data_IF_462582407063
#
_entry.id   IF_462582407063
#
_cell.length_a   1.000
_cell.length_b   1.000
_cell.length_c   1.000
_cell.angle_alpha   90.00
_cell.angle_beta   90.00
_cell.angle_gamma   90.00
#
_symmetry.space_group_name_H-M   'P 1'
#
loop_
_entity.id
_entity.type
_entity.pdbx_description
1 polymer ?
#
# COMPACT_ATOMS: atom_id res chain seq x y z
N UNK A 1 -63.67 -6.24 -37.68
CA UNK A 1 -62.33 -5.93 -38.31
C UNK A 1 -61.95 -5.98 -36.33
N UNK A 2 -61.58 -7.10 -36.08
CA UNK A 2 -61.94 -7.03 -34.50
C UNK A 2 -60.28 -6.97 -34.05
N UNK A 3 -59.99 -6.18 -33.37
CA UNK A 3 -58.64 -6.37 -32.74
C UNK A 3 -58.71 -5.28 -31.29
N UNK A 4 -59.62 -6.41 -30.22
CA UNK A 4 -59.52 -5.93 -28.58
C UNK A 4 -58.91 -7.46 -27.85
N UNK A 5 -57.52 -7.50 -27.85
CA UNK A 5 -56.96 -8.10 -26.90
C UNK A 5 -56.63 -7.53 -25.52
N UNK A 6 -56.99 -8.42 -24.49
CA UNK A 6 -56.67 -7.74 -23.38
C UNK A 6 -55.30 -8.13 -22.67
N UNK A 7 -55.15 -8.23 -21.92
CA UNK A 7 -54.55 -7.51 -20.78
C UNK A 7 -53.03 -7.65 -20.21
N UNK A 8 -51.90 -6.95 -20.12
CA UNK A 8 -50.54 -7.31 -19.61
C UNK A 8 -50.27 -6.38 -18.48
N UNK A 9 -50.33 -6.83 -17.08
CA UNK A 9 -49.32 -6.52 -16.14
C UNK A 9 -47.85 -6.72 -16.60
N UNK A 10 -47.17 -5.31 -16.29
CA UNK A 10 -45.47 -5.46 -16.02
C UNK A 10 -45.14 -4.16 -15.23
N UNK A 11 -45.22 -4.93 -14.18
CA UNK A 11 -44.79 -4.27 -12.50
C UNK A 11 -43.79 -2.47 -12.55
N UNK A 12 -44.47 -2.14 -11.95
CA UNK A 12 -43.69 -0.97 -11.84
C UNK A 12 -42.61 -0.82 -11.14
N UNK A 13 -41.50 -0.25 -11.15
CA UNK A 13 -39.98 -0.41 -10.58
C UNK A 13 -39.87 0.33 -9.25
N UNK A 14 -40.00 -0.21 -8.32
CA UNK A 14 -39.94 0.41 -7.21
C UNK A 14 -38.49 1.16 -6.89
N UNK A 15 -38.27 2.31 -6.46
CA UNK A 15 -37.06 2.53 -6.07
C UNK A 15 -36.57 1.85 -5.25
N UNK A 16 -35.20 1.29 -5.27
CA UNK A 16 -34.35 0.51 -4.49
C UNK A 16 -34.37 1.52 -3.34
N UNK A 17 -35.12 0.86 -2.09
CA UNK A 17 -35.20 1.46 -0.69
C UNK A 17 -33.52 0.55 0.12
N UNK A 18 -32.50 1.35 -0.02
CA UNK A 18 -31.44 1.15 0.73
C UNK A 18 -31.70 1.01 1.85
N UNK A 19 -32.77 -0.15 2.62
CA UNK A 19 -32.23 -0.43 3.93
C UNK A 19 -31.67 -1.62 4.33
N UNK A 20 -30.66 -1.49 5.35
CA UNK A 20 -30.02 -2.60 5.74
C UNK A 20 -28.91 -2.40 5.90
N UNK A 21 -28.33 -2.04 7.62
CA UNK A 21 -27.24 -3.01 8.29
C UNK A 21 -25.91 -2.72 7.91
N UNK A 22 -25.73 -1.77 8.44
CA UNK A 22 -24.49 -1.66 8.86
C UNK A 22 -23.31 -1.90 10.85
N UNK A 23 -23.87 -3.90 10.28
CA UNK A 23 -23.08 -4.14 11.48
C UNK A 23 -22.28 -3.16 12.23
N UNK A 24 -22.57 -3.38 13.93
CA UNK A 24 -21.70 -2.69 14.64
C UNK A 24 -20.51 -3.53 15.15
N UNK A 25 -19.87 -3.49 14.16
CA UNK A 25 -18.29 -4.24 14.19
C UNK A 25 -17.45 -2.94 15.15
N UNK A 26 -17.41 -3.84 16.23
CA UNK A 26 -16.52 -3.39 17.41
C UNK A 26 -15.91 -2.61 16.92
N UNK A 27 -15.45 -1.43 17.48
CA UNK A 27 -14.40 -0.48 17.66
C UNK A 27 -14.10 -1.55 18.48
N UNK A 28 -13.07 -2.63 18.61
CA UNK A 28 -12.13 -2.98 19.10
C UNK A 28 -10.85 -2.19 19.05
N UNK A 29 -10.78 -1.66 20.24
CA UNK A 29 -9.78 -0.48 20.29
C UNK A 29 -8.58 -0.90 19.92
N UNK A 30 -8.29 -0.27 18.47
CA UNK A 30 -6.55 -0.20 18.01
C UNK A 30 -6.12 1.07 18.74
N UNK A 31 -6.08 0.62 20.35
CA UNK A 31 -4.96 0.72 20.96
C UNK A 31 -3.68 0.74 20.07
N UNK A 32 -3.17 2.18 19.86
CA UNK A 32 -1.46 2.51 18.75
C UNK A 32 -0.63 1.63 19.27
N UNK A 33 -0.57 0.49 18.43
CA UNK A 33 0.81 -0.51 19.15
C UNK A 33 1.93 0.41 19.17
N UNK A 34 2.53 0.03 20.34
CA UNK A 34 3.45 0.76 20.86
C UNK A 34 4.64 0.76 19.61
N UNK A 35 4.33 2.58 19.05
CA UNK A 35 5.61 2.02 18.23
C UNK A 35 7.59 1.44 18.39
N UNK A 36 7.42 0.50 18.26
CA UNK A 36 9.12 -0.47 18.46
C UNK A 36 10.31 0.41 17.83
N UNK A 37 11.31 1.01 18.35
CA UNK A 37 11.94 1.49 18.45
C UNK A 37 13.41 0.54 16.50
N UNK A 38 12.75 -0.64 16.54
CA UNK A 38 13.33 -1.39 15.57
C UNK A 38 13.43 -0.93 14.29
N UNK A 39 14.99 -1.36 13.72
CA UNK A 39 15.45 -0.64 12.48
C UNK A 39 14.83 -1.72 11.32
N UNK A 40 14.46 -2.78 11.79
CA UNK A 40 14.28 -4.07 11.20
C UNK A 40 13.86 -3.92 9.53
N UNK A 41 12.48 -2.94 9.55
CA UNK A 41 11.91 -2.67 8.27
C UNK A 41 12.90 -2.05 6.98
N UNK A 42 13.47 -1.09 7.58
CA UNK A 42 14.31 0.11 7.09
C UNK A 42 15.81 -1.30 6.31
N UNK A 43 16.43 -1.80 7.48
CA UNK A 43 17.56 -2.66 7.47
C UNK A 43 16.95 -3.38 6.04
N UNK A 44 15.75 -4.58 6.35
CA UNK A 44 15.29 -5.71 4.86
C UNK A 44 15.14 -4.44 3.31
N UNK A 45 14.97 -3.18 3.95
CA UNK A 45 14.62 -2.19 2.38
C UNK A 45 16.32 -1.93 1.75
N UNK A 46 17.12 -1.47 2.73
CA UNK A 46 18.47 -1.64 1.83
C UNK A 46 18.78 -2.77 1.37
N UNK A 47 18.81 -4.10 2.11
CA UNK A 47 18.66 -5.23 1.87
C UNK A 47 18.62 -6.05 0.53
N UNK A 48 17.25 -5.59 0.71
CA UNK A 48 16.56 -5.96 -1.14
C UNK A 48 17.18 -5.09 -2.00
N UNK A 49 17.38 -3.61 -1.97
CA UNK A 49 17.73 -2.66 -2.81
C UNK A 49 19.44 -2.73 -3.21
N UNK A 50 19.92 -3.65 -2.48
CA UNK A 50 21.67 -3.91 -2.39
C UNK A 50 21.57 -5.37 -3.35
N UNK A 51 20.33 -6.36 -2.98
CA UNK A 51 20.39 -7.21 -3.72
C UNK A 51 19.95 -6.59 -5.66
N UNK A 52 18.83 -5.86 -5.39
CA UNK A 52 18.78 -6.01 -6.50
C UNK A 52 19.38 -4.72 -7.59
N UNK A 53 19.93 -3.94 -6.88
CA UNK A 53 21.31 -3.02 -7.35
C UNK A 53 22.46 -4.30 -8.22
N UNK A 54 22.41 -4.85 -7.82
CA UNK A 54 24.10 -6.11 -7.85
C UNK A 54 25.18 -5.81 -7.39
N UNK A 55 25.11 -4.27 -6.83
CA UNK A 55 26.07 -4.11 -6.49
C UNK A 55 25.56 -3.52 -4.98
N UNK A 56 26.22 -3.63 -3.68
CA UNK A 56 26.22 -3.01 -2.80
C UNK A 56 26.83 -1.60 -2.68
N UNK A 57 27.63 -1.32 -3.43
CA UNK A 57 28.58 -0.07 -3.06
C UNK A 57 27.86 0.70 -3.99
N UNK A 58 26.89 0.90 -5.06
CA UNK A 58 26.09 1.46 -5.88
C UNK A 58 25.02 2.60 -5.10
N UNK A 59 24.54 2.18 -4.36
CA UNK A 59 23.49 2.90 -3.59
C UNK A 59 23.78 3.60 -1.72
N UNK A 60 23.94 4.94 -2.10
CA UNK A 60 23.41 5.68 -0.75
C UNK A 60 21.98 5.50 -0.44
N UNK A 61 22.26 5.09 0.91
CA UNK A 61 21.09 5.11 1.97
C UNK A 61 20.94 6.34 2.71
N UNK A 62 19.81 7.27 2.81
CA UNK A 62 19.35 8.13 4.11
C UNK A 62 17.75 8.03 4.83
N UNK A 63 18.27 7.88 6.08
CA UNK A 63 17.53 7.51 7.31
C UNK A 63 16.77 8.81 7.80
N UNK A 64 15.74 9.08 7.37
CA UNK A 64 14.83 10.09 7.69
C UNK A 64 13.71 9.84 8.87
N UNK A 65 13.91 10.27 9.81
CA UNK A 65 12.59 9.82 11.02
C UNK A 65 11.83 11.25 10.82
N UNK A 66 10.85 10.89 10.60
CA UNK A 66 9.65 12.13 10.31
C UNK A 66 9.05 12.52 11.49
N UNK A 67 8.87 11.60 12.74
CA UNK A 67 8.23 11.77 14.14
C UNK A 67 7.44 10.38 13.89
N UNK A 68 6.48 10.07 14.92
CA UNK A 68 5.29 9.00 15.53
C UNK A 68 5.67 8.04 14.41
N UNK A 69 6.55 7.67 14.62
CA UNK A 69 6.87 6.01 14.16
C UNK A 69 6.86 6.43 12.44
N UNK A 70 7.61 7.31 11.99
CA UNK A 70 6.96 7.18 10.16
C UNK A 70 8.81 7.52 10.09
N UNK A 71 9.54 6.41 9.44
CA UNK A 71 10.86 7.01 8.73
C UNK A 71 10.51 6.99 7.26
N UNK A 72 11.50 7.61 6.38
CA UNK A 72 11.34 7.67 5.13
C UNK A 72 12.86 7.26 4.85
N UNK A 73 13.29 6.59 3.90
CA UNK A 73 14.77 5.57 3.14
C UNK A 73 14.67 6.44 2.05
N UNK A 74 15.61 7.28 1.85
CA UNK A 74 16.15 8.36 0.54
C UNK A 74 17.04 6.86 -0.26
N UNK A 75 17.18 6.84 -0.92
CA UNK A 75 18.08 5.62 -1.94
C UNK A 75 18.43 6.93 -3.13
N UNK A 76 20.12 7.01 -2.93
CA UNK A 76 20.43 7.85 -4.18
C UNK A 76 21.27 6.87 -5.23
N UNK A 77 21.39 7.03 -6.76
CA UNK A 77 22.70 5.98 -7.11
C UNK A 77 21.92 5.96 -8.44
N UNK A 78 23.01 5.46 -9.73
CA UNK A 78 23.42 6.44 -10.57
C UNK A 78 22.12 5.66 -11.62
N UNK A 79 21.74 6.63 -12.62
CA UNK A 79 20.41 6.44 -13.35
C UNK A 79 20.11 4.82 -13.91
N UNK A 80 21.58 4.07 -14.52
CA UNK A 80 21.49 2.96 -15.08
C UNK A 80 21.06 1.62 -13.56
N UNK A 81 21.32 2.04 -12.35
CA UNK A 81 20.81 1.16 -11.61
C UNK A 81 19.04 1.53 -11.29
N UNK A 82 19.08 3.02 -10.77
CA UNK A 82 17.92 3.74 -10.79
C UNK A 82 16.33 2.77 -11.64
N UNK A 83 16.84 2.84 -13.15
CA UNK A 83 16.15 2.06 -14.00
C UNK A 83 15.57 0.39 -13.33
N UNK A 84 16.73 -0.39 -13.10
CA UNK A 84 16.68 -1.61 -12.57
C UNK A 84 15.46 -1.47 -11.25
N UNK A 85 15.61 -0.54 -10.48
CA UNK A 85 15.26 -0.59 -9.24
C UNK A 85 13.72 -0.09 -9.26
N UNK A 86 13.48 0.24 -10.23
CA UNK A 86 12.35 1.06 -10.82
C UNK A 86 11.60 -0.44 -11.37
N UNK A 87 12.08 -0.65 -12.33
CA UNK A 87 11.67 -1.81 -12.95
C UNK A 87 10.26 -1.24 -13.90
N UNK A 88 9.73 -2.27 -14.53
CA UNK A 88 9.14 -2.62 -15.76
C UNK A 88 7.70 -1.26 -15.49
N UNK A 89 7.41 -0.77 -15.49
CA UNK A 89 6.45 0.40 -15.40
C UNK A 89 6.36 0.57 -13.54
N UNK A 90 7.31 0.85 -13.08
CA UNK A 90 7.44 0.63 -11.51
C UNK A 90 7.20 0.14 -11.03
N UNK A 91 6.48 -1.60 -11.47
CA UNK A 91 5.91 -2.96 -10.77
C UNK A 91 7.13 -2.95 -9.62
N UNK A 92 8.58 -2.99 -9.93
CA UNK A 92 8.67 -3.98 -8.56
C UNK A 92 9.32 -2.56 -7.73
N UNK A 93 9.27 -1.23 -7.99
CA UNK A 93 9.80 -0.54 -6.59
C UNK A 93 8.11 -0.56 -6.29
N UNK A 94 6.95 -0.78 -6.66
CA UNK A 94 5.61 -0.23 -6.28
C UNK A 94 5.64 -1.96 -5.15
N UNK A 95 5.99 -2.97 -5.93
CA UNK A 95 5.72 -4.06 -4.60
C UNK A 95 6.55 -4.33 -3.20
N UNK A 96 8.09 -3.53 -3.75
CA UNK A 96 9.12 -3.04 -2.79
C UNK A 96 8.12 -1.98 -1.51
N UNK A 97 7.57 -1.08 -1.88
CA UNK A 97 7.32 -0.48 -0.94
C UNK A 97 5.65 -1.06 -0.31
N UNK A 98 4.92 -1.83 -0.71
CA UNK A 98 4.18 -2.89 -0.19
C UNK A 98 4.87 -3.83 0.76
N UNK A 99 5.51 -4.22 0.62
CA UNK A 99 6.20 -5.03 1.12
C UNK A 99 6.66 -4.57 2.56
N UNK A 100 7.72 -3.74 2.57
CA UNK A 100 8.00 -3.05 3.55
C UNK A 100 6.92 -2.20 4.34
N UNK A 101 5.96 -1.35 3.69
CA UNK A 101 4.74 -1.06 4.63
C UNK A 101 4.20 -1.89 5.66
N UNK A 102 3.67 -3.49 4.74
CA UNK A 102 3.58 -4.65 5.60
C UNK A 102 4.35 -5.20 6.70
N UNK A 103 5.87 -5.18 6.21
CA UNK A 103 7.00 -5.51 7.28
C UNK A 103 6.60 -4.70 8.66
N UNK A 104 6.56 -3.13 8.08
CA UNK A 104 6.51 -1.77 9.07
C UNK A 104 5.22 -1.82 9.98
N UNK A 105 4.33 -2.31 9.52
CA UNK A 105 2.74 -2.26 10.34
C UNK A 105 3.04 -3.13 11.47
N UNK A 106 4.10 -4.27 11.70
CA UNK A 106 3.82 -5.29 12.32
C UNK A 106 4.72 -4.41 13.21
N UNK A 107 5.46 -4.08 13.81
CA UNK A 107 5.91 -3.00 14.62
C UNK A 107 5.51 -1.62 15.00
N UNK A 108 4.15 -1.61 14.42
CA UNK A 108 3.54 0.03 14.69
C UNK A 108 4.16 1.15 13.86
N UNK A 109 5.05 0.69 12.93
CA UNK A 109 6.01 2.03 11.91
C UNK A 109 5.33 1.80 10.66
N UNK A 110 5.73 3.35 10.05
CA UNK A 110 5.18 3.86 8.55
C UNK A 110 6.86 3.71 7.99
N UNK A 111 7.08 3.02 7.08
CA UNK A 111 8.14 2.78 6.13
C UNK A 111 8.26 3.61 4.47
N UNK A 112 8.52 4.51 4.44
CA UNK A 112 8.24 4.90 2.67
C UNK A 112 9.59 4.78 2.25
N UNK A 113 9.37 4.53 1.07
CA UNK A 113 10.68 4.54 0.51
C UNK A 113 10.69 5.33 -0.72
N UNK A 114 11.78 6.22 -1.05
CA UNK A 114 12.27 6.88 -1.61
C UNK A 114 13.37 6.94 -2.49
N UNK A 115 13.30 6.88 -4.13
CA UNK A 115 14.44 7.34 -5.07
C UNK A 115 14.79 8.27 -5.87
N UNK A 116 15.64 8.46 -5.60
CA UNK A 116 16.09 10.39 -5.86
C UNK A 116 16.80 9.66 -7.48
#
# INVERSE_FOLDING_TARGET
>A
MDEKRGPNKRYGSKPFKKTGGGSGSRRLSSRPRPVSDSTAPEDLAEYILKVLARDPDALQFERLNVGHGRCRVGVTCDPTVTGRLIGKDGRTITALRSLIRAAASRVGKRVDIEIA
#
